data_IF_235603229892
#
_entry.id   IF_235603229892
#
_cell.length_a   1.000
_cell.length_b   1.000
_cell.length_c   1.000
_cell.angle_alpha   90.00
_cell.angle_beta   90.00
_cell.angle_gamma   90.00
#
_symmetry.space_group_name_H-M   'P 1'
#
loop_
_entity.id
_entity.type
_entity.pdbx_description
1 polymer ?
#
# COMPACT_ATOMS: atom_id res chain seq x y z
N UNK A 1 -83.32 -54.27 -12.96
CA UNK A 1 -81.96 -54.72 -12.59
C UNK A 1 -81.22 -53.32 -12.27
N UNK A 2 -81.34 -53.70 -10.82
CA UNK A 2 -80.77 -52.36 -9.85
C UNK A 2 -79.24 -53.29 -9.20
N UNK A 3 -78.08 -52.72 -9.35
CA UNK A 3 -76.80 -53.21 -9.23
C UNK A 3 -76.86 -52.48 -7.44
N UNK A 4 -76.74 -52.94 -6.75
CA UNK A 4 -76.59 -52.47 -5.38
C UNK A 4 -74.46 -52.50 -5.30
N UNK A 5 -74.07 -50.91 -4.88
CA UNK A 5 -72.34 -50.74 -4.76
C UNK A 5 -72.91 -51.18 -3.17
N UNK A 6 -71.86 -52.12 -2.77
CA UNK A 6 -71.23 -52.24 -1.36
C UNK A 6 -70.27 -51.45 -1.15
N UNK A 7 -70.61 -50.07 -0.12
CA UNK A 7 -69.34 -49.50 0.30
C UNK A 7 -68.41 -50.26 1.08
N UNK A 8 -67.63 -50.80 1.16
CA UNK A 8 -66.79 -51.38 2.00
C UNK A 8 -66.27 -49.85 2.92
N UNK A 9 -66.97 -49.87 4.30
CA UNK A 9 -66.58 -48.67 5.38
C UNK A 9 -64.92 -49.60 5.96
N UNK A 10 -63.97 -49.39 5.60
CA UNK A 10 -62.41 -49.51 6.43
C UNK A 10 -62.69 -49.23 7.29
N UNK A 11 -63.13 -49.56 8.81
CA UNK A 11 -63.25 -49.05 10.32
C UNK A 11 -61.24 -48.89 10.53
N UNK A 12 -60.73 -48.02 10.46
CA UNK A 12 -59.54 -47.46 10.65
C UNK A 12 -59.59 -47.69 12.39
N UNK A 13 -59.33 -48.54 12.89
CA UNK A 13 -59.14 -48.74 14.53
C UNK A 13 -58.23 -47.82 14.88
N UNK A 14 -58.63 -46.39 15.32
CA UNK A 14 -57.85 -45.67 15.62
C UNK A 14 -57.07 -45.97 17.32
N UNK A 15 -55.72 -46.36 17.49
CA UNK A 15 -55.33 -46.36 18.68
C UNK A 15 -54.87 -45.12 19.49
N UNK A 16 -55.41 -45.12 20.42
CA UNK A 16 -55.08 -43.78 21.51
C UNK A 16 -53.65 -44.13 22.20
N UNK A 17 -52.70 -42.81 21.78
CA UNK A 17 -51.48 -42.97 21.51
C UNK A 17 -50.99 -43.29 23.74
N UNK A 18 -50.43 -43.99 23.58
CA UNK A 18 -50.15 -44.08 25.46
C UNK A 18 -48.92 -43.20 26.02
N UNK A 19 -49.49 -42.65 26.93
CA UNK A 19 -48.50 -41.64 27.67
C UNK A 19 -46.71 -41.85 27.98
N UNK A 20 -46.56 -43.11 27.93
CA UNK A 20 -45.05 -43.54 27.12
C UNK A 20 -44.46 -43.04 26.29
N UNK A 21 -45.49 -43.19 25.35
CA UNK A 21 -45.11 -43.41 24.04
C UNK A 21 -44.94 -41.69 23.40
N UNK A 22 -45.98 -41.25 23.84
CA UNK A 22 -45.57 -39.63 23.82
C UNK A 22 -44.50 -39.18 24.47
N UNK A 23 -44.14 -39.70 25.91
CA UNK A 23 -42.87 -39.42 26.45
C UNK A 23 -41.58 -39.21 25.19
N UNK A 24 -41.43 -40.81 25.10
CA UNK A 24 -40.36 -41.25 24.36
C UNK A 24 -40.46 -40.41 23.04
N UNK A 25 -41.48 -39.98 22.34
CA UNK A 25 -41.51 -39.19 21.10
C UNK A 25 -40.94 -37.73 21.19
N UNK A 26 -41.46 -37.02 22.51
CA UNK A 26 -41.16 -35.91 22.80
C UNK A 26 -39.27 -36.36 23.50
N UNK A 27 -38.61 -36.87 23.88
CA UNK A 27 -37.69 -36.98 24.45
C UNK A 27 -36.23 -36.90 23.28
N UNK A 28 -37.16 -38.56 22.19
CA UNK A 28 -36.04 -38.55 20.73
C UNK A 28 -36.37 -37.21 20.03
N UNK A 29 -37.47 -36.46 19.54
CA UNK A 29 -37.73 -35.19 19.00
C UNK A 29 -36.73 -33.86 19.72
N UNK A 30 -36.46 -33.96 20.98
CA UNK A 30 -35.51 -33.14 21.72
C UNK A 30 -34.58 -33.47 21.05
N UNK A 31 -33.67 -34.51 21.36
CA UNK A 31 -32.50 -35.08 20.97
C UNK A 31 -32.12 -35.15 19.71
N UNK A 32 -33.33 -35.07 18.60
CA UNK A 32 -33.34 -34.58 16.99
C UNK A 32 -32.65 -32.80 16.67
N UNK A 33 -33.82 -32.43 17.61
CA UNK A 33 -33.66 -30.82 17.48
C UNK A 33 -32.46 -30.27 17.82
N UNK A 34 -31.70 -30.48 19.59
CA UNK A 34 -30.43 -30.01 19.62
C UNK A 34 -29.25 -30.65 18.61
N UNK A 35 -29.81 -32.00 17.90
CA UNK A 35 -28.39 -32.02 17.33
C UNK A 35 -28.69 -31.20 15.37
N UNK A 36 -29.77 -31.02 15.42
CA UNK A 36 -30.00 -29.86 14.54
C UNK A 36 -29.68 -28.50 14.21
N UNK A 37 -30.25 -28.14 15.81
CA UNK A 37 -29.44 -26.80 16.27
C UNK A 37 -27.91 -26.80 16.32
N UNK A 38 -27.42 -27.53 16.70
CA UNK A 38 -25.71 -27.83 16.81
C UNK A 38 -25.07 -28.04 15.52
N UNK A 39 -25.69 -28.48 14.49
CA UNK A 39 -25.41 -28.46 13.00
C UNK A 39 -25.21 -26.81 12.47
N UNK A 40 -26.75 -26.66 12.60
CA UNK A 40 -26.57 -24.81 12.17
C UNK A 40 -26.27 -24.59 12.55
N UNK A 41 -25.38 -24.13 13.78
CA UNK A 41 -24.67 -23.00 14.17
C UNK A 41 -23.03 -23.54 13.98
N UNK A 42 -22.77 -24.61 14.25
CA UNK A 42 -21.40 -24.76 13.56
C UNK A 42 -21.41 -24.85 11.81
N UNK A 43 -22.47 -24.55 11.00
CA UNK A 43 -22.20 -24.30 9.52
C UNK A 43 -21.87 -23.23 9.65
N UNK A 44 -23.31 -22.17 10.15
CA UNK A 44 -22.74 -20.69 10.51
C UNK A 44 -21.64 -20.18 10.76
N UNK A 45 -20.81 -20.89 11.57
CA UNK A 45 -19.75 -20.53 12.28
C UNK A 45 -18.71 -21.08 10.86
N UNK A 46 -18.59 -21.73 10.34
CA UNK A 46 -17.76 -22.04 9.69
C UNK A 46 -17.83 -21.24 8.40
N UNK A 47 -19.29 -20.82 7.96
CA UNK A 47 -19.57 -19.83 6.56
C UNK A 47 -18.13 -18.58 7.20
N UNK A 48 -19.00 -17.96 8.14
CA UNK A 48 -18.10 -16.72 8.95
C UNK A 48 -16.53 -17.00 8.57
N UNK A 49 -16.04 -18.23 8.99
CA UNK A 49 -14.48 -18.29 8.94
C UNK A 49 -14.11 -17.95 7.42
N UNK A 50 -15.14 -18.81 6.28
CA UNK A 50 -14.63 -18.95 5.11
C UNK A 50 -14.77 -17.26 4.48
N UNK A 51 -15.95 -16.93 4.73
CA UNK A 51 -15.87 -15.37 4.22
C UNK A 51 -15.13 -14.65 4.66
N UNK A 52 -14.84 -14.59 5.30
CA UNK A 52 -13.74 -13.34 6.63
C UNK A 52 -12.23 -14.09 5.82
N UNK A 53 -11.58 -15.51 5.52
CA UNK A 53 -10.54 -15.50 5.10
C UNK A 53 -10.80 -15.11 3.68
N UNK A 54 -11.83 -15.29 2.48
CA UNK A 54 -11.62 -15.09 1.23
C UNK A 54 -11.37 -13.40 1.23
N UNK A 55 -12.55 -12.75 1.92
CA UNK A 55 -12.06 -11.32 2.27
C UNK A 55 -10.68 -10.57 2.25
N UNK A 56 -9.99 -11.40 3.37
CA UNK A 56 -8.59 -11.04 4.09
C UNK A 56 -7.98 -11.45 2.57
N UNK A 57 -8.33 -12.61 1.65
CA UNK A 57 -7.00 -12.51 0.47
C UNK A 57 -6.97 -12.19 -0.34
N UNK A 58 -8.10 -11.04 -0.98
CA UNK A 58 -9.18 -10.15 -1.75
C UNK A 58 -7.84 -9.67 -1.66
N UNK A 59 -8.27 -8.82 -0.31
CA UNK A 59 -7.49 -7.32 0.69
C UNK A 59 -5.93 -7.69 0.51
N UNK A 60 -5.19 -8.66 0.51
CA UNK A 60 -3.62 -8.93 0.47
C UNK A 60 -3.51 -9.50 -0.70
N UNK A 61 -4.02 -9.65 -1.46
CA UNK A 61 -3.50 -9.77 -3.17
C UNK A 61 -4.03 -8.27 -3.61
N UNK A 62 -4.75 -7.31 -3.46
CA UNK A 62 -4.50 -6.23 -3.78
C UNK A 62 -3.60 -5.32 -3.59
N UNK A 63 -3.56 -5.36 -2.25
CA UNK A 63 -2.41 -4.19 -1.10
C UNK A 63 -0.95 -4.89 -1.99
N UNK A 64 -0.55 -5.87 -1.90
CA UNK A 64 0.18 -6.73 -2.60
C UNK A 64 0.78 -6.37 -3.94
N UNK A 65 0.01 -6.40 -4.58
CA UNK A 65 -0.16 -5.81 -5.85
C UNK A 65 0.26 -4.15 -6.32
N UNK A 66 -0.65 -3.66 -5.41
CA UNK A 66 -0.15 -2.09 -5.41
C UNK A 66 1.06 -1.65 -4.89
N UNK A 67 1.35 -2.06 -3.83
CA UNK A 67 3.08 -1.82 -3.49
C UNK A 67 4.12 -2.64 -4.57
N UNK A 68 3.79 -3.41 -5.10
CA UNK A 68 4.42 -3.96 -5.84
C UNK A 68 5.05 -3.63 -7.34
N UNK A 69 3.64 -2.71 -7.47
CA UNK A 69 3.81 -2.16 -8.39
C UNK A 69 4.92 -0.25 -8.62
N UNK A 70 4.41 0.26 -7.25
CA UNK A 70 5.17 1.44 -7.40
C UNK A 70 6.98 0.93 -6.71
N UNK A 71 6.68 -0.11 -6.22
CA UNK A 71 8.37 -0.94 -5.93
C UNK A 71 9.09 -1.15 -6.76
N UNK A 72 8.39 -1.77 -7.94
CA UNK A 72 9.20 -1.78 -9.46
C UNK A 72 9.69 -0.60 -10.65
N UNK A 73 8.74 -0.12 -10.15
CA UNK A 73 9.06 1.48 -10.43
C UNK A 73 9.50 2.73 -10.15
N UNK A 74 10.38 1.99 -8.92
CA UNK A 74 11.43 2.98 -7.60
C UNK A 74 12.74 2.82 -8.52
N UNK A 75 13.09 4.60 -8.51
CA UNK A 75 13.92 4.79 -9.25
C UNK A 75 14.43 5.08 -10.71
N UNK A 76 13.21 5.21 -11.41
CA UNK A 76 13.09 4.34 -12.91
C UNK A 76 12.78 6.25 -13.41
N UNK A 77 13.61 6.85 -14.43
CA UNK A 77 14.66 7.73 -15.01
C UNK A 77 14.60 7.89 -16.55
N UNK A 78 13.42 6.76 -17.42
CA UNK A 78 13.02 6.54 -18.79
C UNK A 78 14.22 5.89 -19.37
N UNK A 79 14.60 6.71 -20.20
CA UNK A 79 15.90 6.02 -20.81
C UNK A 79 17.28 6.23 -20.00
N UNK A 80 17.44 6.88 -19.00
CA UNK A 80 18.89 6.70 -18.34
C UNK A 80 18.72 5.37 -17.69
N UNK A 81 17.70 4.94 -17.26
CA UNK A 81 17.55 3.11 -16.45
C UNK A 81 18.88 2.40 -16.78
N UNK A 82 19.42 2.15 -15.96
CA UNK A 82 20.71 1.30 -16.03
C UNK A 82 22.16 2.21 -16.44
N UNK A 83 21.77 3.20 -16.71
CA UNK A 83 22.95 4.12 -17.09
C UNK A 83 24.21 5.21 -15.67
N UNK A 84 23.24 4.87 -14.37
CA UNK A 84 23.97 5.36 -13.35
C UNK A 84 24.32 6.92 -13.50
N UNK A 85 23.42 7.89 -14.38
CA UNK A 85 23.35 9.02 -14.35
C UNK A 85 22.38 9.60 -13.71
N UNK A 86 22.77 10.36 -12.14
CA UNK A 86 21.46 10.72 -11.95
C UNK A 86 20.84 11.56 -12.29
N UNK A 87 19.69 11.92 -12.08
CA UNK A 87 18.80 13.09 -12.44
C UNK A 87 18.95 14.23 -11.84
N UNK A 88 19.96 15.66 -12.77
CA UNK A 88 19.03 16.74 -12.03
C UNK A 88 18.46 17.25 -11.06
N UNK A 89 18.48 17.34 -9.75
CA UNK A 89 17.20 17.39 -9.34
C UNK A 89 17.29 19.28 -8.89
N UNK A 90 16.64 19.95 -9.36
CA UNK A 90 16.18 21.69 -9.65
C UNK A 90 15.43 21.91 -8.39
N UNK A 91 15.08 21.06 -7.97
CA UNK A 91 14.06 21.60 -6.76
C UNK A 91 14.82 22.21 -5.50
N UNK A 92 14.28 23.11 -4.83
CA UNK A 92 14.51 23.81 -3.54
C UNK A 92 14.44 22.77 -2.31
N UNK A 93 15.32 22.21 -1.81
CA UNK A 93 15.46 21.37 -0.62
C UNK A 93 15.44 19.63 -1.33
N UNK A 94 16.39 20.06 -2.66
CA UNK A 94 16.23 18.42 -3.20
C UNK A 94 16.98 17.65 -2.23
N UNK A 95 17.89 17.60 -1.23
CA UNK A 95 18.77 16.94 -0.29
C UNK A 95 17.81 16.06 0.80
N UNK A 96 16.56 16.61 1.07
CA UNK A 96 15.37 16.18 1.70
C UNK A 96 14.43 15.88 1.27
N UNK A 97 13.59 15.19 2.42
CA UNK A 97 12.76 14.40 2.25
C UNK A 97 11.47 15.48 1.95
N UNK A 98 10.07 15.51 0.77
CA UNK A 98 10.07 14.22 -0.12
C UNK A 98 10.62 14.50 -1.42
N UNK A 99 11.96 15.48 -1.38
CA UNK A 99 12.15 15.85 -3.08
C UNK A 99 13.87 15.25 -2.92
N UNK A 100 14.19 14.33 -2.21
CA UNK A 100 15.44 13.98 -1.93
C UNK A 100 15.50 12.42 -3.67
N UNK A 101 14.83 12.99 -4.51
CA UNK A 101 14.95 12.07 -5.84
C UNK A 101 16.47 11.12 -6.37
N UNK A 102 17.32 11.31 -5.86
CA UNK A 102 18.89 10.76 -5.65
C UNK A 102 18.51 9.39 -4.89
N UNK A 103 17.95 9.26 -3.87
CA UNK A 103 17.40 8.22 -3.37
C UNK A 103 16.39 7.80 -3.18
N UNK A 104 16.40 6.19 -4.09
CA UNK A 104 14.82 5.98 -5.06
C UNK A 104 14.50 5.39 -4.09
N UNK A 105 14.88 4.86 -2.94
CA UNK A 105 14.08 3.95 -1.63
C UNK A 105 14.78 4.10 -0.46
N UNK A 106 13.85 4.14 0.51
CA UNK A 106 14.06 4.36 1.61
C UNK A 106 13.23 3.59 2.63
N UNK A 107 13.97 3.79 4.30
CA UNK A 107 13.07 2.71 4.87
C UNK A 107 13.11 2.59 6.20
N UNK A 108 12.31 3.04 7.30
CA UNK A 108 12.04 3.40 8.52
C UNK A 108 11.27 2.17 9.46
N UNK A 109 12.13 1.77 10.57
CA UNK A 109 12.38 0.56 11.77
C UNK A 109 11.95 1.79 12.58
N UNK A 110 10.99 1.50 13.50
CA UNK A 110 10.89 1.55 15.15
C UNK A 110 12.12 0.29 16.02
N UNK A 111 12.89 1.44 16.59
CA UNK A 111 13.84 0.47 17.21
C UNK A 111 14.24 1.11 18.70
N UNK A 112 14.62 0.92 19.68
CA UNK A 112 14.83 1.28 20.81
C UNK A 112 14.06 2.60 21.79
N UNK A 113 13.04 2.62 21.34
CA UNK A 113 12.04 4.04 21.52
C UNK A 113 11.81 4.55 20.34
N UNK A 114 12.71 4.66 19.24
CA UNK A 114 12.60 5.97 18.41
C UNK A 114 12.42 5.23 16.91
N UNK A 115 12.20 6.05 15.96
CA UNK A 115 12.46 5.62 14.36
C UNK A 115 13.32 5.78 14.10
N UNK A 116 14.12 4.87 12.90
CA UNK A 116 15.55 4.70 12.62
C UNK A 116 14.98 4.69 11.24
N UNK A 117 15.87 5.52 10.47
CA UNK A 117 16.19 6.95 10.38
C UNK A 117 14.95 7.76 11.63
N UNK A 118 15.21 8.81 11.74
CA UNK A 118 14.13 10.09 12.07
C UNK A 118 13.11 10.36 11.40
N UNK A 119 11.39 10.06 11.49
CA UNK A 119 10.87 10.87 10.34
C UNK A 119 10.73 12.23 10.24
N UNK A 120 10.94 11.99 9.25
CA UNK A 120 11.12 13.56 8.20
C UNK A 120 9.31 14.49 8.79
N UNK A 121 9.58 15.78 9.34
CA UNK A 121 8.28 16.59 9.97
C UNK A 121 7.39 16.14 8.54
N UNK A 122 7.84 16.84 6.90
CA UNK A 122 6.51 16.74 6.29
C UNK A 122 6.21 15.23 6.05
N UNK A 123 6.30 14.09 6.28
CA UNK A 123 5.92 13.33 6.73
C UNK A 123 4.71 13.32 7.76
N UNK A 124 5.81 13.20 8.83
CA UNK A 124 4.53 13.42 10.30
C UNK A 124 3.32 14.28 10.18
N UNK A 125 3.66 15.00 9.37
CA UNK A 125 2.73 16.75 9.39
C UNK A 125 1.57 15.69 8.37
N UNK A 126 1.37 14.63 7.84
CA UNK A 126 0.26 13.77 6.96
C UNK A 126 -0.76 12.97 8.08
N UNK A 127 0.08 13.05 9.67
CA UNK A 127 -1.06 12.10 10.30
C UNK A 127 -1.52 12.92 10.63
N UNK A 128 -1.75 13.69 10.73
CA UNK A 128 -2.73 15.40 11.19
C UNK A 128 -3.51 15.75 10.18
N UNK A 129 -4.45 14.90 9.06
CA UNK A 129 -4.87 15.71 7.75
C UNK A 129 -5.93 17.23 8.79
N UNK A 130 -5.58 18.09 7.60
CA UNK A 130 -6.96 18.96 8.32
C UNK A 130 -7.98 18.52 8.12
N UNK A 131 -9.12 19.44 8.75
CA UNK A 131 -10.82 19.22 8.95
C UNK A 131 -10.78 20.44 7.64
N UNK A 132 -12.17 19.23 6.98
CA UNK A 132 -12.36 17.82 6.63
C UNK A 132 -11.38 17.31 5.95
N UNK A 133 -11.06 16.08 6.01
CA UNK A 133 -11.85 14.71 6.69
C UNK A 133 -11.46 14.79 8.59
N UNK A 134 -10.23 15.77 8.70
CA UNK A 134 -9.96 15.81 9.94
C UNK A 134 -9.37 14.97 10.60
N UNK A 135 -8.89 14.52 11.97
CA UNK A 135 -8.71 13.12 12.66
C UNK A 135 -7.34 12.69 12.77
N UNK A 136 -6.61 11.55 13.43
CA UNK A 136 -5.77 11.42 13.86
C UNK A 136 -4.87 9.82 13.06
N UNK A 137 -3.89 9.93 13.08
CA UNK A 137 -3.45 8.66 12.17
C UNK A 137 -2.27 8.18 13.41
N UNK A 138 -2.37 7.16 13.98
CA UNK A 138 -1.37 6.27 15.06
C UNK A 138 -1.11 5.37 14.72
N UNK A 139 0.67 5.75 14.31
CA UNK A 139 1.66 4.68 13.47
C UNK A 139 1.47 3.41 14.39
N UNK A 140 1.49 2.13 14.07
CA UNK A 140 2.21 1.22 14.43
C UNK A 140 3.41 0.79 14.68
N UNK A 141 3.68 1.10 15.58
CA UNK A 141 5.55 1.03 16.09
C UNK A 141 5.70 -0.45 15.75
N UNK A 142 5.07 -1.18 15.92
CA UNK A 142 5.55 -3.16 15.23
C UNK A 142 5.85 -3.09 13.78
N UNK A 143 5.39 -2.46 13.21
CA UNK A 143 5.57 -1.93 11.80
C UNK A 143 6.39 -1.32 10.78
N UNK A 144 7.20 -1.57 10.08
CA UNK A 144 8.21 -0.24 9.09
C UNK A 144 7.50 0.31 7.98
N UNK A 145 7.76 1.41 7.82
CA UNK A 145 7.97 2.60 6.84
C UNK A 145 8.52 2.60 5.70
N UNK A 146 7.91 2.12 4.34
CA UNK A 146 8.67 2.26 3.26
C UNK A 146 8.34 3.39 2.24
N UNK A 147 8.93 4.06 2.30
CA UNK A 147 9.06 5.09 1.01
C UNK A 147 9.91 4.88 -0.56
N UNK A 148 8.96 5.06 -1.14
CA UNK A 148 9.48 4.79 -2.79
C UNK A 148 9.44 5.93 -3.56
N UNK A 149 10.48 6.51 -4.41
CA UNK A 149 10.44 7.49 -5.35
C UNK A 149 10.41 7.04 -6.67
N UNK A 150 9.12 7.52 -7.61
CA UNK A 150 8.90 6.87 -8.52
C UNK A 150 8.66 7.72 -9.77
N UNK A 151 8.46 7.14 -11.19
CA UNK A 151 8.20 8.60 -12.40
C UNK A 151 6.88 7.40 -12.85
N UNK A 152 5.62 8.39 -12.87
CA UNK A 152 4.24 7.71 -13.56
C UNK A 152 4.25 7.65 -14.65
N UNK A 153 4.49 6.65 -15.12
CA UNK A 153 4.98 6.60 -16.62
C UNK A 153 3.38 6.78 -17.31
N UNK A 154 2.67 6.27 -16.49
CA UNK A 154 0.77 6.61 -17.29
C UNK A 154 0.21 8.23 -17.95
N UNK A 155 1.42 8.75 -17.63
CA UNK A 155 1.16 10.44 -17.99
C UNK A 155 2.29 10.55 -18.55
N UNK A 156 2.95 9.82 -19.61
CA UNK A 156 3.97 10.32 -20.23
C UNK A 156 3.48 10.76 -21.51
N UNK A 157 4.84 12.20 -21.86
CA UNK A 157 4.22 13.22 -22.43
C UNK A 157 5.84 13.53 -23.31
N UNK A 158 5.81 13.24 -24.53
CA UNK A 158 6.39 13.96 -25.45
C UNK A 158 7.37 15.48 -25.70
N UNK A 159 8.53 15.96 -25.38
CA UNK A 159 8.70 17.11 -25.88
C UNK A 159 8.41 17.46 -27.40
N UNK A 160 7.65 18.43 -27.48
CA UNK A 160 7.26 18.91 -28.97
C UNK A 160 8.10 19.76 -30.02
N UNK A 161 9.02 20.62 -28.58
CA UNK A 161 10.11 21.24 -29.44
C UNK A 161 11.07 21.37 -28.83
N UNK A 162 12.19 21.57 -29.08
CA UNK A 162 13.53 21.23 -28.47
C UNK A 162 13.25 22.71 -27.48
N UNK A 163 13.78 22.66 -26.10
CA UNK A 163 14.12 23.43 -25.16
C UNK A 163 15.09 24.38 -25.37
N UNK A 164 14.61 25.69 -25.26
CA UNK A 164 16.15 26.81 -25.19
C UNK A 164 16.62 26.61 -23.99
N UNK A 165 17.07 28.13 -23.86
CA UNK A 165 17.67 28.72 -22.61
C UNK A 165 16.95 28.93 -21.72
N UNK A 166 15.41 29.04 -22.16
CA UNK A 166 14.33 30.09 -21.24
C UNK A 166 13.54 28.74 -20.38
N UNK A 167 13.07 29.83 -19.10
CA UNK A 167 12.68 28.33 -18.34
C UNK A 167 11.02 28.24 -18.43
N UNK A 168 11.04 27.64 -19.67
CA UNK A 168 9.76 26.97 -20.36
C UNK A 168 10.20 25.75 -21.18
N UNK A 169 9.61 24.19 -21.22
CA UNK A 169 9.36 23.23 -21.93
C UNK A 169 7.99 23.04 -22.23
N UNK A 170 8.24 23.09 -24.22
CA UNK A 170 7.09 22.63 -24.78
C UNK A 170 6.84 20.94 -24.75
N UNK A 171 5.59 20.77 -24.82
CA UNK A 171 5.30 19.54 -24.54
C UNK A 171 3.95 19.42 -25.61
N UNK A 172 4.07 17.98 -25.65
CA UNK A 172 3.19 17.19 -26.59
C UNK A 172 1.68 17.52 -26.01
N UNK A 173 0.57 18.17 -26.68
CA UNK A 173 -1.08 17.88 -26.73
C UNK A 173 -1.48 16.90 -26.63
N UNK A 174 -2.83 16.47 -26.06
CA UNK A 174 -3.10 16.94 -24.65
C UNK A 174 -1.72 16.55 -23.27
N UNK A 175 -1.95 17.37 -22.45
CA UNK A 175 -0.79 17.58 -21.59
C UNK A 175 -1.52 17.19 -20.31
N UNK A 176 -1.67 16.75 -19.78
CA UNK A 176 -2.44 16.37 -18.19
C UNK A 176 -1.81 17.41 -16.87
N UNK A 177 -0.75 18.09 -17.07
CA UNK A 177 0.18 18.42 -16.08
C UNK A 177 -0.38 20.04 -15.45
N UNK A 178 -0.24 20.20 -13.98
CA UNK A 178 -0.63 21.78 -13.58
C UNK A 178 0.56 21.85 -12.31
N UNK A 179 0.56 23.88 -12.60
CA UNK A 179 1.16 24.07 -12.05
C UNK A 179 1.14 23.41 -9.93
N UNK A 180 2.40 23.34 -9.83
CA UNK A 180 2.70 22.81 -8.04
C UNK A 180 3.38 21.30 -8.44
N UNK A 181 2.96 20.65 -9.53
CA UNK A 181 3.44 19.18 -10.09
C UNK A 181 4.42 19.10 -9.99
N UNK A 182 5.50 17.93 -9.76
CA UNK A 182 6.84 17.79 -10.10
C UNK A 182 6.92 16.84 -10.74
N UNK A 183 7.93 17.16 -11.70
CA UNK A 183 8.29 16.67 -13.32
C UNK A 183 9.75 16.28 -13.18
N UNK A 184 9.75 15.11 -14.43
CA UNK A 184 10.67 14.25 -14.84
C UNK A 184 10.88 14.69 -16.44
N UNK A 185 11.82 15.73 -16.42
CA UNK A 185 12.23 15.70 -18.05
C UNK A 185 13.31 14.73 -18.51
N UNK A 186 13.62 13.87 -19.31
CA UNK A 186 14.19 12.62 -20.01
C UNK A 186 14.65 12.33 -21.77
N UNK A 187 15.85 11.89 -21.73
CA UNK A 187 16.34 11.56 -22.61
C UNK A 187 17.36 10.41 -22.67
N UNK A 188 17.93 10.06 -23.47
CA UNK A 188 19.02 9.07 -23.34
C UNK A 188 20.70 9.82 -22.67
N UNK A 189 20.04 10.95 -22.55
CA UNK A 189 21.70 11.79 -22.35
C UNK A 189 22.07 12.18 -21.21
N UNK A 190 20.58 12.60 -20.25
CA UNK A 190 20.46 13.50 -19.22
C UNK A 190 19.18 13.60 -18.63
N UNK A 191 18.51 13.73 -17.44
CA UNK A 191 17.20 13.97 -16.82
C UNK A 191 17.29 15.12 -15.79
N UNK A 192 16.13 16.16 -16.00
CA UNK A 192 15.80 17.08 -14.75
C UNK A 192 14.30 16.92 -14.47
N UNK A 193 14.38 17.58 -12.79
CA UNK A 193 13.57 17.04 -11.85
C UNK A 193 13.29 18.55 -11.60
N UNK A 194 11.81 19.21 -11.89
CA UNK A 194 11.48 20.46 -11.69
C UNK A 194 10.03 20.69 -11.05
N UNK A 195 9.90 21.51 -10.50
CA UNK A 195 8.45 21.74 -10.31
C UNK A 195 7.80 22.56 -11.35
N UNK A 196 6.34 21.98 -11.63
CA UNK A 196 5.67 23.44 -13.54
C UNK A 196 5.12 24.78 -11.99
N UNK A 197 5.86 25.89 -12.50
CA UNK A 197 5.55 27.39 -11.90
C UNK A 197 4.20 27.69 -12.45
N UNK A 198 4.06 27.00 -13.95
CA UNK A 198 2.83 27.85 -14.77
C UNK A 198 2.35 26.91 -15.99
N UNK A 199 1.33 27.56 -16.33
CA UNK A 199 0.64 26.44 -17.34
C UNK A 199 0.36 27.51 -18.18
N UNK A 200 0.97 27.99 -19.09
CA UNK A 200 0.13 28.85 -20.38
C UNK A 200 -1.50 28.18 -21.27
N UNK A 201 -2.05 28.16 -20.64
CA UNK A 201 -3.69 27.64 -20.69
C UNK A 201 -3.92 26.57 -20.18
N UNK A 202 -5.33 26.50 -19.92
CA UNK A 202 -6.37 25.37 -19.23
C UNK A 202 -5.93 23.97 -19.24
N UNK A 203 -4.79 23.07 -18.84
CA UNK A 203 -4.88 22.68 -19.90
C UNK A 203 -4.43 21.50 -20.82
N UNK A 204 -4.53 22.50 -21.87
CA UNK A 204 -3.89 22.32 -22.83
C UNK A 204 -2.79 22.98 -23.54
N UNK A 205 -1.66 23.76 -22.69
CA UNK A 205 -0.56 24.66 -22.67
C UNK A 205 0.24 24.17 -23.64
N UNK A 206 0.85 24.09 -24.42
CA UNK A 206 2.10 23.92 -25.29
C UNK A 206 3.69 24.30 -24.44
N UNK A 207 3.30 25.11 -23.44
CA UNK A 207 4.64 25.32 -22.65
C UNK A 207 4.10 25.52 -20.89
N UNK A 208 5.03 24.34 -20.51
CA UNK A 208 5.45 23.79 -19.12
C UNK A 208 6.50 25.25 -18.55
N UNK A 209 6.21 26.11 -17.91
CA UNK A 209 7.02 27.16 -16.71
C UNK A 209 7.67 26.09 -15.77
N UNK A 210 9.11 26.98 -15.74
CA UNK A 210 9.59 26.01 -14.08
C UNK A 210 10.63 27.33 -14.05
N UNK A 211 9.64 28.78 -13.59
CA UNK A 211 11.03 29.40 -13.01
C UNK A 211 11.47 29.41 -11.76
N UNK A 212 12.33 29.76 -11.33
CA UNK A 212 13.84 29.94 -10.13
C UNK A 212 12.22 30.44 -8.97
N UNK A 213 12.55 30.18 -7.95
CA UNK A 213 12.13 30.26 -6.89
C UNK A 213 10.30 30.53 -6.23
N UNK A 214 9.63 29.91 -7.07
CA UNK A 214 8.27 30.41 -6.85
C UNK A 214 7.75 28.69 -6.67
N UNK A 215 6.58 28.35 -5.65
CA UNK A 215 6.36 27.48 -5.61
C UNK A 215 6.26 26.81 -3.99
N UNK A 216 5.95 25.97 -3.91
CA UNK A 216 6.30 24.79 -2.37
C UNK A 216 6.81 23.24 -3.45
N UNK A 217 7.83 22.69 -3.20
CA UNK A 217 9.24 23.20 -2.66
C UNK A 217 9.95 24.61 -3.73
N UNK A 218 9.49 24.91 -5.01
CA UNK A 218 9.84 25.70 -5.99
C UNK A 218 11.19 25.38 -6.74
N UNK A 219 11.59 25.81 -7.55
CA UNK A 219 12.54 25.33 -8.13
C UNK A 219 14.14 26.53 -7.64
N UNK A 220 15.11 26.35 -7.60
CA UNK A 220 16.52 26.65 -7.00
C UNK A 220 17.14 26.91 -8.14
N UNK A 221 16.95 26.84 -9.72
CA UNK A 221 17.33 27.27 -10.81
C UNK A 221 15.69 27.56 -11.70
N UNK A 222 16.07 28.29 -12.64
CA UNK A 222 15.11 27.93 -13.66
C UNK A 222 15.84 27.96 -15.13
N UNK A 223 16.64 27.07 -15.11
CA UNK A 223 16.68 26.32 -16.76
C UNK A 223 17.33 25.14 -16.27
N UNK A 224 17.06 24.37 -16.87
CA UNK A 224 17.26 22.98 -17.17
C UNK A 224 18.98 22.61 -17.36
N UNK A 225 19.06 21.75 -17.36
CA UNK A 225 20.92 20.82 -17.04
C UNK A 225 21.02 20.88 -18.30
N UNK A 226 20.72 20.91 -19.15
CA UNK A 226 20.67 20.34 -20.91
C UNK A 226 19.37 21.05 -21.42
N UNK A 227 19.53 20.96 -22.98
CA UNK A 227 18.50 20.60 -23.65
C UNK A 227 17.71 20.15 -24.53
N UNK A 228 16.49 19.73 -24.00
CA UNK A 228 15.87 18.55 -24.19
C UNK A 228 15.32 18.86 -25.84
N UNK A 229 15.40 17.92 -26.67
CA UNK A 229 15.04 17.76 -27.67
C UNK A 229 13.38 16.72 -27.82
N UNK A 230 12.99 16.78 -29.11
CA UNK A 230 11.47 16.08 -29.12
C UNK A 230 11.55 14.64 -29.30
N UNK A 231 13.31 14.13 -28.99
CA UNK A 231 13.42 12.74 -27.90
C UNK A 231 13.37 12.87 -26.70
N UNK A 232 13.06 13.70 -26.14
CA UNK A 232 13.02 13.41 -24.81
C UNK A 232 11.11 13.64 -23.80
N UNK A 233 10.89 13.04 -23.17
CA UNK A 233 9.76 12.42 -22.57
C UNK A 233 9.34 13.38 -21.08
N UNK A 234 8.46 13.61 -20.77
CA UNK A 234 8.45 14.41 -19.87
C UNK A 234 6.87 13.23 -18.61
N UNK A 235 7.41 13.24 -17.26
CA UNK A 235 6.21 12.34 -16.76
C UNK A 235 6.24 13.35 -14.86
N UNK A 236 5.26 12.83 -14.59
CA UNK A 236 5.08 13.28 -13.03
C UNK A 236 6.16 12.20 -12.36
N UNK A 237 6.73 12.89 -11.38
CA UNK A 237 7.73 12.21 -10.27
C UNK A 237 6.85 12.37 -8.96
N UNK A 238 6.87 11.19 -8.45
CA UNK A 238 6.04 11.48 -6.83
C UNK A 238 6.80 10.72 -5.71
N UNK A 239 7.32 10.63 -4.43
CA UNK A 239 7.48 10.35 -3.31
C UNK A 239 6.32 9.58 -2.67
N UNK A 240 5.78 8.46 -2.27
CA UNK A 240 5.46 7.67 -1.72
C UNK A 240 5.25 6.89 -0.73
N UNK A 241 4.72 6.74 0.44
CA UNK A 241 4.89 6.45 1.64
C UNK A 241 3.79 5.38 2.33
N UNK A 242 4.61 4.21 1.77
CA UNK A 242 3.93 3.09 2.40
C UNK A 242 3.76 2.81 4.49
N UNK A 243 2.83 2.89 5.19
CA UNK A 243 2.70 2.90 6.54
C UNK A 243 1.35 1.82 6.98
N UNK A 244 1.62 1.35 8.00
CA UNK A 244 0.76 0.58 9.02
C UNK A 244 0.24 1.66 10.11
N UNK A 245 -1.03 1.81 10.22
CA UNK A 245 -1.78 3.21 11.15
C UNK A 245 -3.38 2.67 11.46
N UNK A 246 -3.56 2.75 12.30
CA UNK A 246 -5.09 3.06 13.18
C UNK A 246 -4.87 4.46 12.70
N UNK A 247 -6.70 4.95 11.69
CA UNK A 247 -7.04 6.25 12.03
C UNK A 247 -8.04 6.64 12.58
N UNK A 248 -8.53 7.48 13.11
CA UNK A 248 -9.19 8.02 14.00
C UNK A 248 -10.19 9.42 13.90
N UNK A 249 -11.27 9.26 12.73
CA UNK A 249 -11.87 10.47 12.40
C UNK A 249 -12.49 11.17 13.48
N UNK A 250 -12.63 12.68 13.71
CA UNK A 250 -12.88 13.23 14.91
C UNK A 250 -14.14 13.16 15.33
N UNK A 251 -14.21 12.74 16.41
CA UNK A 251 -15.36 12.35 17.53
C UNK A 251 -15.73 11.15 17.12
N UNK A 252 -14.72 10.07 16.65
CA UNK A 252 -15.22 8.86 16.57
C UNK A 252 -14.38 7.62 17.39
N UNK A 253 -14.63 6.27 17.25
CA UNK A 253 -13.70 5.30 17.78
C UNK A 253 -12.71 5.34 16.59
N UNK A 254 -11.31 4.44 16.34
CA UNK A 254 -10.12 4.43 15.84
C UNK A 254 -11.46 3.49 15.02
N UNK A 255 -10.48 3.47 14.17
CA UNK A 255 -10.71 2.18 12.71
C UNK A 255 -9.42 1.14 13.12
N UNK A 256 -9.72 -0.08 12.23
CA UNK A 256 -8.81 -1.31 12.50
C UNK A 256 -7.23 -0.81 11.49
N UNK A 257 -6.64 -1.41 12.08
CA UNK A 257 -5.44 -1.07 11.63
C UNK A 257 -5.37 -1.52 10.12
N UNK A 258 -4.63 -0.64 9.07
CA UNK A 258 -5.08 -0.36 7.64
C UNK A 258 -3.66 -0.01 7.55
N UNK A 259 -3.37 -0.48 5.98
CA UNK A 259 -1.91 -0.30 5.00
C UNK A 259 -2.47 1.06 4.48
N UNK A 260 -1.97 2.22 5.06
CA UNK A 260 -2.05 3.32 3.69
C UNK A 260 -0.68 3.85 3.24
N UNK A 261 -0.80 4.56 1.83
CA UNK A 261 -0.69 5.28 1.12
C UNK A 261 -0.60 6.48 0.57
N UNK A 262 0.52 7.25 1.25
CA UNK A 262 0.29 8.68 0.94
C UNK A 262 1.43 9.42 -0.35
N UNK A 263 1.01 9.87 -0.95
CA UNK A 263 2.13 10.49 -2.06
C UNK A 263 2.18 12.49 -1.69
N UNK A 264 3.49 12.15 -1.37
CA UNK A 264 4.12 13.92 -0.38
C UNK A 264 4.70 14.64 -1.87
N UNK A 265 4.51 14.48 -2.45
CA UNK A 265 4.80 15.34 -3.73
C UNK A 265 4.33 16.24 -4.61
N UNK A 266 3.10 15.28 -5.22
CA UNK A 266 1.76 15.39 -5.96
C UNK A 266 0.91 15.98 -4.93
N UNK A 267 0.53 17.15 -5.01
CA UNK A 267 -0.91 17.43 -4.36
C UNK A 267 -1.85 17.92 -5.11
N UNK A 268 -2.77 17.59 -5.28
CA UNK A 268 -4.23 17.84 -6.26
C UNK A 268 -4.57 19.33 -6.48
N UNK A 269 -5.13 19.85 -7.08
CA UNK A 269 -5.87 21.16 -7.14
C UNK A 269 -6.16 21.41 -6.31
N UNK A 270 -6.22 22.38 -5.35
CA UNK A 270 -6.95 22.33 -3.90
C UNK A 270 -6.61 22.14 -2.58
N UNK A 271 -5.46 21.02 -3.13
CA UNK A 271 -4.99 20.48 -1.65
C UNK A 271 -4.10 21.42 -1.20
N UNK A 272 -4.04 21.49 0.44
CA UNK A 272 -2.77 22.11 0.75
C UNK A 272 -2.13 21.23 1.92
N UNK A 273 -2.34 20.15 1.72
CA UNK A 273 -1.43 18.73 2.60
C UNK A 273 -1.71 17.59 1.57
N UNK A 274 -0.77 16.26 1.22
CA UNK A 274 -0.71 15.06 1.20
C UNK A 274 -2.00 14.87 2.40
N UNK A 275 -2.76 13.85 1.33
CA UNK A 275 -3.66 13.14 2.63
C UNK A 275 -3.85 11.26 2.07
N UNK A 276 -3.23 10.38 3.22
CA UNK A 276 -3.39 9.23 3.18
C UNK A 276 -4.33 8.60 2.71
N UNK A 277 -4.37 7.61 1.59
CA UNK A 277 -5.59 7.00 1.30
C UNK A 277 -5.31 5.44 1.85
N UNK A 278 -6.20 4.83 2.37
CA UNK A 278 -6.08 3.32 2.68
C UNK A 278 -6.14 2.52 1.36
N UNK A 279 -4.97 1.58 1.90
CA UNK A 279 -5.20 0.41 0.61
C UNK A 279 -5.63 -1.05 0.97
N UNK A 280 -5.36 -0.90 2.05
CA UNK A 280 -6.35 -2.47 2.52
C UNK A 280 -6.66 -2.41 3.92
N UNK A 281 -7.51 -2.37 4.60
CA UNK A 281 -8.01 -2.64 6.04
C UNK A 281 -6.98 -4.10 6.71
N UNK A 282 -7.60 -3.69 8.23
CA UNK A 282 -6.81 -5.13 8.81
C UNK A 282 -5.26 -5.56 8.59
N UNK A 283 -4.87 -5.26 7.92
CA UNK A 283 -2.93 -5.22 7.99
C UNK A 283 -2.55 -4.78 9.45
N UNK A 284 -2.19 -5.97 10.09
CA UNK A 284 -1.60 -5.88 11.29
C UNK A 284 -0.50 -4.97 11.90
N UNK A 285 0.76 -5.81 10.65
CA UNK A 285 1.92 -5.18 10.70
C UNK A 285 2.42 -5.46 9.04
N UNK A 286 3.08 -4.94 8.97
CA UNK A 286 4.47 -5.09 7.72
C UNK A 286 5.63 -4.51 8.26
N UNK A 287 6.61 -6.05 7.73
CA UNK A 287 7.91 -5.73 8.00
C UNK A 287 8.62 -5.57 6.15
N UNK A 288 9.47 -5.02 6.08
CA UNK A 288 10.30 -4.62 5.09
C UNK A 288 11.58 -4.95 5.48
N UNK A 289 11.97 -6.34 4.60
CA UNK A 289 13.81 -6.21 3.84
C UNK A 289 14.51 -5.80 2.69
N UNK A 290 15.68 -5.11 2.77
CA UNK A 290 16.00 -4.67 1.71
C UNK A 290 17.26 -5.67 1.28
N UNK A 291 16.88 -6.26 0.26
CA UNK A 291 18.04 -7.02 -0.65
C UNK A 291 18.92 -6.47 -0.87
N UNK A 292 20.04 -6.71 -0.75
CA UNK A 292 21.65 -5.74 -0.93
C UNK A 292 22.12 -6.53 -1.64
N UNK A 293 23.09 -6.01 -3.14
CA UNK A 293 24.12 -6.31 -4.49
C UNK A 293 25.42 -6.20 -3.52
N UNK A 294 25.80 -6.80 -2.44
CA UNK A 294 27.46 -6.34 -2.33
C UNK A 294 28.46 -7.03 -2.88
N UNK A 295 28.74 -7.33 -4.33
CA UNK A 295 29.60 -7.89 -5.42
C UNK A 295 29.05 -7.34 -6.65
N UNK A 296 28.06 -6.86 -7.34
CA UNK A 296 27.91 -5.94 -7.63
C UNK A 296 27.44 -6.81 -9.24
N UNK A 297 26.90 -8.27 -9.14
CA UNK A 297 26.13 -9.26 -9.88
C UNK A 297 24.44 -8.83 -10.58
N UNK A 298 24.26 -7.92 -9.77
CA UNK A 298 22.89 -7.25 -10.03
C UNK A 298 21.78 -8.58 -9.58
N UNK A 299 22.35 -9.17 -8.09
CA UNK A 299 21.61 -10.17 -7.39
C UNK A 299 21.37 -10.14 -6.27
N UNK A 300 20.50 -10.13 -5.07
CA UNK A 300 20.42 -9.88 -3.90
C UNK A 300 21.24 -11.28 -2.97
N UNK A 301 22.48 -10.53 -2.31
CA UNK A 301 23.25 -11.53 -1.47
C UNK A 301 22.57 -11.65 -0.61
N UNK A 302 22.24 -10.57 0.19
CA UNK A 302 21.29 -10.84 1.81
C UNK A 302 20.45 -10.10 1.79
N UNK A 303 19.83 -10.35 2.81
CA UNK A 303 18.43 -9.51 3.09
C UNK A 303 18.48 -8.71 4.81
N UNK A 304 18.63 -7.20 4.72
CA UNK A 304 19.17 -6.51 5.43
C UNK A 304 17.37 -5.95 5.92
N UNK A 305 17.29 -5.40 7.21
CA UNK A 305 16.08 -4.39 7.81
C UNK A 305 17.16 -3.17 7.49
N UNK A 306 15.80 -1.59 7.89
CA UNK A 306 16.12 -0.78 7.85
C UNK A 306 17.55 -0.38 8.30
N UNK A 307 17.05 -0.79 9.42
CA UNK A 307 17.87 -0.04 10.97
C UNK A 307 19.79 -0.88 10.63
N UNK A 308 19.61 -2.33 9.90
CA UNK A 308 20.93 -2.90 9.75
C UNK A 308 21.70 -2.23 8.52
N UNK A 309 20.61 -2.24 7.07
CA UNK A 309 21.26 -1.22 6.27
C UNK A 309 22.18 0.06 6.50
N UNK A 310 21.47 0.85 7.34
CA UNK A 310 22.24 1.73 8.11
C UNK A 310 23.15 2.45 8.93
N UNK A 311 23.30 0.90 9.53
CA UNK A 311 24.34 0.52 11.04
C UNK A 311 25.35 0.07 9.80
N UNK A 312 25.91 -0.23 9.19
CA UNK A 312 26.51 -0.73 8.20
C UNK A 312 27.01 0.26 6.91
N UNK A 313 26.87 1.62 7.34
CA UNK A 313 27.12 2.56 6.51
C UNK A 313 26.86 2.20 4.55
N UNK A 314 26.18 1.29 4.52
CA UNK A 314 25.63 1.03 2.89
C UNK A 314 24.09 1.53 2.90
N UNK A 315 24.83 2.18 1.61
CA UNK A 315 23.78 3.46 1.32
C UNK A 315 22.49 2.39 0.29
N UNK A 316 21.23 2.80 0.79
CA UNK A 316 20.48 2.21 -0.20
C UNK A 316 20.51 1.88 -1.87
N UNK A 317 21.30 2.55 -2.35
CA UNK A 317 22.10 2.71 -3.75
C UNK A 317 22.45 1.18 -3.80
N UNK A 318 22.27 0.00 -2.87
CA UNK A 318 22.84 -1.31 -3.46
C UNK A 318 21.62 -2.04 -3.35
N UNK A 319 20.91 -1.79 -2.81
CA UNK A 319 19.61 -2.60 -2.60
C UNK A 319 19.06 -2.76 -4.29
N UNK A 320 18.97 -3.85 -4.39
CA UNK A 320 18.28 -4.75 -5.84
C UNK A 320 17.12 -5.06 -5.73
N UNK A 321 16.55 -5.58 -4.59
CA UNK A 321 15.62 -5.87 -3.95
C UNK A 321 14.83 -5.81 -2.87
N UNK A 322 13.28 -5.64 -3.13
CA UNK A 322 13.02 -5.33 -1.67
C UNK A 322 11.61 -6.75 -1.45
N UNK A 323 11.74 -7.02 -0.05
CA UNK A 323 11.36 -8.47 0.61
C UNK A 323 9.73 -7.49 1.26
N UNK A 324 8.60 -8.00 1.04
CA UNK A 324 6.98 -6.93 1.70
C UNK A 324 6.72 -8.18 2.52
N UNK A 325 6.63 -8.64 3.70
CA UNK A 325 5.59 -9.41 4.46
C UNK A 325 4.89 -8.34 5.64
N UNK A 326 3.61 -8.89 4.99
CA UNK A 326 2.43 -8.42 5.50
C UNK A 326 1.42 -9.10 6.31
N UNK A 327 1.30 -9.22 7.51
CA UNK A 327 0.21 -9.30 8.67
C UNK A 327 -1.06 -9.30 8.45
N UNK A 328 -1.73 -10.25 7.98
CA UNK A 328 -3.43 -9.28 7.72
C UNK A 328 -3.97 -10.39 9.20
N UNK A 329 -5.15 -9.59 9.60
CA UNK A 329 -5.83 -10.08 10.43
C UNK A 329 -7.03 -10.33 9.86
N UNK A 330 -8.50 -11.11 10.16
CA UNK A 330 -9.71 -11.22 10.07
C UNK A 330 -10.65 -9.86 10.30
N UNK A 331 -11.46 -9.12 9.76
CA UNK A 331 -12.53 -8.36 10.09
C UNK A 331 -13.05 -8.66 11.53
N UNK A 332 -13.63 -9.79 11.52
CA UNK A 332 -14.41 -10.10 12.77
C UNK A 332 -13.66 -10.91 13.67
N UNK A 333 -13.91 -10.21 15.21
CA UNK A 333 -13.39 -11.65 16.41
C UNK A 333 -14.26 -13.23 16.38
N UNK A 334 -13.68 -13.51 16.87
CA UNK A 334 -14.01 -15.26 18.14
C UNK A 334 -14.59 -16.01 16.57
N UNK A 335 -13.30 -15.82 15.71
CA UNK A 335 -13.29 -16.85 14.49
C UNK A 335 -12.52 -18.41 14.79
N UNK A 336 -11.37 -17.98 15.39
CA UNK A 336 -10.45 -18.94 16.45
C UNK A 336 -11.16 -19.24 18.03
N UNK A 337 -10.98 -20.89 18.41
CA UNK A 337 -11.07 -20.94 19.87
C UNK A 337 -10.29 -20.61 20.69
N UNK A 338 -8.79 -20.75 20.23
CA UNK A 338 -7.56 -20.18 20.72
C UNK A 338 -7.19 -18.88 20.18
N UNK A 339 -6.45 -18.05 20.88
CA UNK A 339 -5.26 -17.39 19.97
C UNK A 339 -4.36 -18.07 19.21
N UNK A 340 -4.14 -17.77 18.08
CA UNK A 340 -2.82 -18.12 17.26
C UNK A 340 -2.10 -17.86 17.76
N UNK A 341 -0.99 -18.49 17.32
CA UNK A 341 0.23 -18.27 17.18
C UNK A 341 0.84 -18.74 15.81
N UNK A 342 2.51 -18.08 16.01
CA UNK A 342 2.64 -18.08 14.20
C UNK A 342 4.17 -18.46 14.68
N UNK A 343 4.43 -19.23 14.05
CA UNK A 343 6.00 -19.47 14.30
C UNK A 343 7.16 -18.77 13.36
N UNK A 344 8.32 -18.63 13.53
CA UNK A 344 8.90 -17.88 12.56
C UNK A 344 9.12 -16.73 11.48
N UNK A 345 7.81 -15.88 12.28
CA UNK A 345 7.69 -14.51 11.45
C UNK A 345 8.70 -13.44 12.03
N UNK A 346 8.61 -12.96 10.65
CA UNK A 346 9.36 -11.85 10.59
C UNK A 346 9.00 -10.35 11.70
N UNK A 347 9.30 -10.45 12.84
CA UNK A 347 8.73 -9.17 13.76
C UNK A 347 9.59 -8.07 13.30
N UNK A 348 8.89 -6.44 13.22
CA UNK A 348 9.47 -5.45 12.99
C UNK A 348 10.33 -5.52 13.69
N UNK A 349 12.10 -4.55 13.61
CA UNK A 349 13.07 -4.97 14.78
C UNK A 349 13.85 -5.82 15.39
N UNK A 350 13.39 -7.28 15.26
CA UNK A 350 14.05 -8.44 15.58
C UNK A 350 14.80 -8.73 14.76
N UNK A 351 16.43 -8.72 14.86
CA UNK A 351 17.09 -9.64 14.19
C UNK A 351 17.03 -10.59 13.47
N UNK A 352 16.30 -11.88 13.88
CA UNK A 352 15.94 -12.85 13.32
C UNK A 352 14.28 -13.13 13.68
N UNK A 353 13.26 -13.96 12.90
CA UNK A 353 12.42 -14.42 13.21
C UNK A 353 11.62 -15.22 14.52
N UNK A 354 10.76 -13.83 15.07
CA UNK A 354 10.34 -14.40 16.26
C UNK A 354 9.23 -14.94 16.00
N UNK A 355 8.35 -15.19 17.07
CA UNK A 355 7.08 -16.00 18.05
C UNK A 355 5.85 -14.49 17.74
N UNK A 356 5.14 -14.54 16.53
CA UNK A 356 3.73 -13.57 17.06
C UNK A 356 3.06 -14.32 17.75
N UNK A 357 2.39 -13.71 18.67
CA UNK A 357 1.42 -14.55 19.44
C UNK A 357 -0.09 -13.59 19.45
N UNK A 358 -0.95 -14.12 18.95
CA UNK A 358 -2.43 -13.29 18.77
C UNK A 358 -2.47 -12.90 20.12
N UNK A 359 -3.58 -11.97 20.57
CA UNK A 359 -3.86 -11.02 21.54
C UNK A 359 -5.89 -11.69 22.09
N UNK A 360 -6.14 -11.86 20.92
CA UNK A 360 -7.46 -11.87 20.34
C UNK A 360 -7.75 -13.47 19.43
N UNK A 361 -9.44 -13.36 18.90
CA UNK A 361 -9.52 -14.71 18.77
C UNK A 361 -9.94 -14.32 17.15
N UNK A 362 -8.88 -13.98 16.29
CA UNK A 362 -9.20 -13.44 15.26
C UNK A 362 -8.20 -14.57 14.42
N UNK A 363 -8.01 -14.82 12.93
CA UNK A 363 -7.73 -15.41 12.54
C UNK A 363 -6.33 -14.37 11.86
N UNK A 364 -4.91 -15.06 11.46
CA UNK A 364 -4.10 -14.43 10.95
C UNK A 364 -3.04 -15.21 10.30
N UNK A 365 -3.34 -14.27 9.16
CA UNK A 365 -2.34 -14.87 7.29
C UNK A 365 -1.07 -13.68 6.99
N UNK A 366 0.03 -14.36 7.13
CA UNK A 366 1.06 -13.80 6.56
C UNK A 366 1.37 -13.73 4.88
N UNK A 367 0.95 -12.89 4.47
CA UNK A 367 1.55 -13.03 2.81
C UNK A 367 2.94 -12.19 2.61
N UNK A 368 4.21 -12.69 1.93
CA UNK A 368 5.46 -12.54 1.73
C UNK A 368 5.66 -12.20 0.10
N UNK A 369 5.99 -10.96 -0.63
CA UNK A 369 7.00 -10.84 -1.59
C UNK A 369 7.88 -10.94 -1.69
N UNK A 370 8.35 -10.95 -2.93
CA UNK A 370 10.30 -10.27 -3.03
C UNK A 370 10.03 -9.55 -4.50
N UNK A 371 10.21 -8.29 -4.76
CA UNK A 371 10.39 -7.52 -6.02
C UNK A 371 11.40 -7.36 -5.98
N UNK A 372 12.13 -6.95 -7.71
CA UNK A 372 13.28 -6.59 -7.86
C UNK A 372 13.46 -5.10 -8.32
N UNK A 373 13.81 -4.28 -8.60
CA UNK A 373 14.22 -3.25 -8.44
C UNK A 373 14.63 -3.07 -9.65
N UNK A 374 13.58 -2.44 -10.84
CA UNK A 374 13.88 -2.44 -12.25
C UNK A 374 15.09 -2.06 -13.07
N UNK A 375 15.90 -0.81 -11.99
CA UNK A 375 16.75 0.24 -12.51
C UNK A 375 18.07 -0.59 -11.82
N UNK A 376 17.88 -1.30 -11.07
CA UNK A 376 19.58 -1.73 -10.57
C UNK A 376 19.78 -3.17 -10.77
N UNK A 377 18.68 -3.82 -11.10
CA UNK A 377 18.95 -5.09 -11.56
C UNK A 377 19.12 -5.24 -13.56
N UNK A 378 20.47 -5.12 -13.71
CA UNK A 378 21.38 -5.14 -15.49
C UNK A 378 21.34 -6.22 -15.87
#
# INVERSE_FOLDING_TARGET
>A
MKRAIHSLMYSRNEHGLTLIELMIAITLSLLIVGAVISLYLTSQHLYKVQDNLARLQESARYAMNEVARDVRMTGYEGCLTGQHIAPHNDLNGSGNYPYNFTTAIEGYQYFSGAWVPALDPSFTATLTPPSPPGGVFTLDTASDILTVRLADTTQTVAVSQPSGSAAALNVGQPNPFYPGQILLVTNCSGADIFQVTGNTGNGNAAALTHNSGNGNPGNSIGKLSQNYGTDAEVMPMSTVTYFVATYQPSGQPPGPPTLWRVDTTNLLPGQTQPIPVAVAANVKQMTVYYGEDTDGDGSANEYLTAQQIQSVDAPMTNVVSVRIVLLFQTGDNNLSRVPQTLQNYPVAGAPSPATFVATDHRLYRVFTMTVALRDRVL
#
